data_IF_392831278744
#
_entry.id   IF_392831278744
#
_cell.length_a   1.000
_cell.length_b   1.000
_cell.length_c   1.000
_cell.angle_alpha   90.00
_cell.angle_beta   90.00
_cell.angle_gamma   90.00
#
_symmetry.space_group_name_H-M   'P 1'
#
loop_
_entity.id
_entity.type
_entity.pdbx_description
1 polymer ?
#
# COMPACT_ATOMS: atom_id res chain seq x y z
N UNK A 1 -13.71 23.93 0.19
CA UNK A 1 -14.58 24.65 1.36
C UNK A 1 -16.32 24.70 0.88
N UNK A 2 -16.63 24.77 -0.64
CA UNK A 2 -17.74 24.55 -0.71
C UNK A 2 -18.46 22.88 -0.24
N UNK A 3 -17.87 22.05 -0.40
CA UNK A 3 -18.52 21.03 0.84
C UNK A 3 -19.28 21.20 1.71
N UNK A 4 -18.29 21.70 2.27
CA UNK A 4 -18.94 21.81 3.88
C UNK A 4 -19.30 23.22 4.18
N UNK A 5 -19.93 24.06 3.33
CA UNK A 5 -20.59 24.94 3.49
C UNK A 5 -22.46 25.01 2.80
N UNK A 6 -21.89 23.79 1.80
CA UNK A 6 -23.33 23.67 0.99
C UNK A 6 -23.85 22.27 0.98
N UNK A 7 -22.69 21.18 1.38
CA UNK A 7 -23.47 19.87 0.83
C UNK A 7 -22.84 19.23 1.80
N UNK A 8 -22.63 19.46 3.26
CA UNK A 8 -22.56 18.75 4.16
C UNK A 8 -23.31 17.73 4.23
N UNK A 9 -23.76 16.49 4.07
CA UNK A 9 -24.60 15.51 4.68
C UNK A 9 -24.17 14.28 4.80
N UNK A 10 -24.47 12.98 5.29
CA UNK A 10 -24.49 11.81 5.19
C UNK A 10 -24.43 11.07 3.81
N UNK A 11 -23.29 10.84 3.48
CA UNK A 11 -22.77 10.09 2.53
C UNK A 11 -23.81 8.66 2.20
N UNK A 12 -24.36 7.68 0.94
CA UNK A 12 -24.82 6.64 0.99
C UNK A 12 -26.16 6.42 1.83
N UNK A 13 -26.34 6.81 2.58
CA UNK A 13 -27.44 6.61 3.70
C UNK A 13 -28.64 7.68 3.86
N UNK A 14 -28.50 8.87 3.29
CA UNK A 14 -29.43 9.78 2.94
C UNK A 14 -30.26 9.79 2.02
N UNK A 15 -31.70 10.04 2.42
CA UNK A 15 -32.70 10.15 1.18
C UNK A 15 -33.78 11.19 0.98
N UNK A 16 -32.36 12.70 1.10
CA UNK A 16 -32.43 13.66 1.00
C UNK A 16 -31.06 14.66 -0.32
N UNK A 17 -31.70 15.63 -0.85
CA UNK A 17 -30.87 15.98 -1.84
C UNK A 17 -30.07 16.51 -1.25
N UNK A 18 -29.34 17.24 -0.17
CA UNK A 18 -28.00 17.12 0.45
C UNK A 18 -27.27 16.06 0.49
N UNK A 19 -28.05 14.21 0.74
CA UNK A 19 -27.15 13.38 0.72
C UNK A 19 -27.06 12.94 -0.32
N UNK A 20 -27.81 13.05 -1.69
CA UNK A 20 -27.52 12.75 -2.76
C UNK A 20 -26.29 13.39 -3.07
N UNK A 21 -26.29 14.79 -3.35
CA UNK A 21 -25.28 15.48 -3.74
C UNK A 21 -23.62 15.04 -2.98
N UNK A 22 -23.94 15.19 -1.81
CA UNK A 22 -22.75 14.19 -0.84
C UNK A 22 -22.29 13.19 -1.39
N UNK A 23 -23.02 12.39 -1.91
CA UNK A 23 -22.84 11.01 -2.45
C UNK A 23 -22.56 10.92 -4.04
N UNK A 24 -22.71 11.30 -4.49
CA UNK A 24 -21.98 12.16 -5.90
C UNK A 24 -21.01 12.92 -5.84
N UNK A 25 -20.32 14.01 -4.77
CA UNK A 25 -19.06 14.40 -5.19
C UNK A 25 -18.27 13.59 -4.09
N UNK A 26 -18.46 12.71 -3.63
CA UNK A 26 -17.68 11.27 -2.90
C UNK A 26 -17.22 10.32 -4.07
N UNK A 27 -18.39 9.96 -4.73
CA UNK A 27 -18.26 8.52 -5.49
C UNK A 27 -17.40 9.91 -6.82
N UNK A 28 -17.24 11.02 -7.12
CA UNK A 28 -16.85 11.62 -8.37
C UNK A 28 -15.22 12.08 -7.71
N UNK A 29 -15.09 11.72 -6.52
CA UNK A 29 -13.61 12.03 -6.40
C UNK A 29 -12.71 10.34 -6.07
N UNK A 30 -13.76 9.19 -5.77
CA UNK A 30 -13.27 8.17 -6.06
C UNK A 30 -12.51 7.75 -7.44
N UNK A 31 -13.91 7.93 -8.49
CA UNK A 31 -13.65 8.19 -9.81
C UNK A 31 -11.94 8.53 -10.10
N UNK A 32 -12.17 9.92 -10.01
CA UNK A 32 -11.11 10.98 -10.46
C UNK A 32 -9.80 10.44 -9.41
N UNK A 33 -9.33 9.75 -8.77
CA UNK A 33 -8.24 9.26 -7.80
C UNK A 33 -8.40 7.73 -8.59
N UNK A 34 -9.61 6.63 -8.91
CA UNK A 34 -8.95 5.70 -9.59
C UNK A 34 -8.46 6.13 -10.98
N UNK A 35 -9.50 6.88 -11.54
CA UNK A 35 -8.58 7.38 -12.66
C UNK A 35 -6.66 8.13 -13.19
N UNK A 36 -6.65 8.44 -11.72
CA UNK A 36 -5.19 9.50 -11.33
C UNK A 36 -4.06 8.31 -11.19
N UNK A 37 -4.84 7.06 -10.50
CA UNK A 37 -3.54 6.26 -10.20
C UNK A 37 -3.65 4.92 -11.10
N UNK A 38 -4.49 4.79 -12.35
CA UNK A 38 -4.82 3.72 -12.82
C UNK A 38 -5.29 2.50 -12.58
N UNK A 39 -6.23 2.69 -11.96
CA UNK A 39 -6.83 1.75 -10.84
C UNK A 39 -8.29 1.25 -12.19
N UNK A 40 -8.77 0.15 -12.38
CA UNK A 40 -9.16 -0.14 -13.20
C UNK A 40 -11.16 -0.01 -12.62
N UNK A 41 -11.15 -0.02 -11.66
CA UNK A 41 -12.66 0.67 -11.18
C UNK A 41 -12.52 1.70 -9.25
N UNK A 42 -13.83 2.23 -9.47
CA UNK A 42 -13.51 3.04 -8.12
C UNK A 42 -13.68 2.51 -7.18
N UNK A 43 -14.24 1.02 -6.76
CA UNK A 43 -14.36 -0.13 -5.54
C UNK A 43 -13.08 -0.35 -5.18
N UNK A 44 -12.12 -0.51 -5.97
CA UNK A 44 -10.41 -0.31 -5.55
C UNK A 44 -9.99 0.92 -4.64
N UNK A 45 -10.76 1.85 -4.82
CA UNK A 45 -10.42 3.47 -3.79
C UNK A 45 -11.11 3.36 -2.39
N UNK A 46 -10.84 3.14 -1.88
CA UNK A 46 -10.48 2.83 -0.16
C UNK A 46 -9.94 4.10 0.13
N UNK A 47 -10.58 5.12 0.46
CA UNK A 47 -10.33 6.57 1.15
C UNK A 47 -9.83 6.34 2.91
N UNK A 48 -8.73 6.48 3.09
CA UNK A 48 -7.81 6.55 4.51
C UNK A 48 -7.83 7.89 5.31
N UNK A 49 -7.18 8.10 6.38
CA UNK A 49 -6.59 9.15 6.87
C UNK A 49 -5.20 9.77 6.47
N UNK A 50 -4.74 8.87 5.97
CA UNK A 50 -3.01 8.44 5.87
C UNK A 50 -2.59 7.42 5.82
N UNK A 51 -1.52 6.83 5.01
CA UNK A 51 -1.06 5.79 4.68
C UNK A 51 -0.79 4.75 6.06
N UNK A 52 -0.50 5.18 6.87
CA UNK A 52 -0.49 4.54 8.38
C UNK A 52 -1.63 3.60 8.27
N UNK A 53 -2.84 4.49 8.71
CA UNK A 53 -4.08 3.79 8.47
C UNK A 53 -4.25 2.90 7.49
N UNK A 54 -4.17 3.33 6.34
CA UNK A 54 -4.57 2.25 4.88
C UNK A 54 -3.35 0.69 4.88
N UNK A 55 -2.05 1.04 5.43
CA UNK A 55 -1.20 -0.39 5.49
C UNK A 55 -1.77 -1.09 6.97
N UNK A 56 -2.05 -0.40 7.94
CA UNK A 56 -2.71 -1.30 9.14
C UNK A 56 -4.07 -1.84 8.94
N UNK A 57 -5.30 -1.09 7.85
CA UNK A 57 -5.65 -1.81 7.53
C UNK A 57 -5.72 -3.31 6.46
N UNK A 58 -4.73 -2.90 5.62
CA UNK A 58 -4.37 -4.28 4.72
C UNK A 58 -4.11 -5.25 5.97
N UNK A 59 -3.11 -4.98 6.61
CA UNK A 59 -2.60 -5.72 8.16
C UNK A 59 -3.31 -6.41 8.72
N UNK A 60 -4.58 -5.62 9.12
CA UNK A 60 -5.55 -5.84 10.02
C UNK A 60 -6.48 -7.27 9.18
N UNK A 61 -6.90 -6.44 8.33
CA UNK A 61 -7.77 -7.63 7.10
C UNK A 61 -7.71 -8.31 6.33
N UNK A 62 -6.69 -8.39 5.62
CA UNK A 62 -5.88 -9.07 4.39
C UNK A 62 -4.81 -9.93 5.05
N UNK A 63 -4.14 -9.87 6.04
CA UNK A 63 -2.81 -10.05 6.66
C UNK A 63 -3.73 -11.22 7.90
N UNK A 64 -4.26 -10.56 8.73
CA UNK A 64 -4.87 -12.04 9.42
C UNK A 64 -5.87 -12.89 8.88
N UNK A 65 -6.45 -12.54 7.63
CA UNK A 65 -7.09 -13.92 6.95
C UNK A 65 -6.20 -14.67 6.36
N UNK A 66 -5.05 -14.21 5.88
CA UNK A 66 -4.39 -14.78 4.81
C UNK A 66 -3.17 -15.48 5.21
N UNK A 67 -2.58 -14.51 6.13
CA UNK A 67 -1.18 -14.93 6.85
C UNK A 67 -1.10 -16.32 7.73
N UNK A 68 -0.18 -17.36 7.91
CA UNK A 68 -0.34 -18.32 8.64
C UNK A 68 1.48 -18.42 9.73
N UNK A 69 1.56 -18.97 10.51
CA UNK A 69 3.05 -19.65 11.03
C UNK A 69 3.36 -20.09 10.22
N UNK A 70 5.03 -19.50 10.09
CA UNK A 70 6.05 -19.85 8.74
C UNK A 70 6.36 -19.09 7.60
N UNK A 71 5.10 -18.94 7.32
CA UNK A 71 4.41 -18.06 6.02
C UNK A 71 5.62 -16.76 6.24
N UNK A 72 6.17 -16.04 5.17
CA UNK A 72 7.20 -15.18 5.09
C UNK A 72 6.74 -14.05 3.98
N UNK A 73 7.03 -12.68 5.09
CA UNK A 73 6.88 -11.28 4.55
C UNK A 73 8.02 -10.62 3.71
N UNK A 74 8.37 -10.26 2.86
CA UNK A 74 9.74 -9.38 2.27
C UNK A 74 9.41 -8.14 2.61
N UNK A 75 10.08 -7.08 3.53
CA UNK A 75 10.25 -5.92 3.29
C UNK A 75 11.54 -4.96 2.91
N UNK A 76 11.29 -3.88 2.73
CA UNK A 76 12.85 -3.24 2.66
C UNK A 76 13.68 -3.01 3.97
N UNK A 77 14.84 -2.39 3.55
CA UNK A 77 15.59 -1.44 5.17
C UNK A 77 15.32 -0.04 4.62
N UNK A 78 14.59 0.10 3.82
CA UNK A 78 14.20 1.87 3.50
C UNK A 78 13.18 1.64 4.40
N UNK A 79 12.35 1.20 4.52
CA UNK A 79 10.83 1.38 4.83
C UNK A 79 10.42 2.14 6.07
N UNK A 80 9.60 3.29 5.60
CA UNK A 80 9.13 4.13 6.65
C UNK A 80 8.02 3.31 7.76
N UNK A 81 8.46 3.96 9.24
CA UNK A 81 7.42 3.21 10.12
C UNK A 81 6.02 2.56 9.85
N UNK A 82 5.46 3.49 9.44
CA UNK A 82 4.21 2.90 8.84
C UNK A 82 3.87 1.69 8.03
N UNK A 83 5.22 0.90 6.77
CA UNK A 83 5.03 0.34 6.50
C UNK A 83 6.41 -0.84 7.32
N UNK A 84 6.14 -1.02 8.70
CA UNK A 84 7.32 -1.53 9.31
C UNK A 84 6.82 -2.33 10.12
N UNK A 85 5.89 -1.45 11.17
CA UNK A 85 5.20 -1.93 12.61
C UNK A 85 4.44 -2.53 12.41
N UNK A 86 3.43 -2.21 11.32
CA UNK A 86 2.34 -3.14 11.12
C UNK A 86 2.39 -4.97 11.06
N UNK A 87 3.20 -4.70 10.05
CA UNK A 87 3.89 -5.98 9.83
C UNK A 87 4.55 -7.02 11.32
N UNK A 88 5.59 -5.64 11.57
CA UNK A 88 6.29 -6.60 12.85
C UNK A 88 4.97 -7.13 14.13
N UNK A 89 4.11 -5.96 14.16
CA UNK A 89 2.83 -6.59 15.02
C UNK A 89 2.37 -7.85 14.26
N UNK A 90 2.37 -8.21 13.19
CA UNK A 90 1.47 -9.52 12.63
C UNK A 90 2.35 -10.29 12.81
N UNK A 91 3.94 -10.32 12.31
CA UNK A 91 4.53 -11.23 12.75
C UNK A 91 4.55 -12.01 14.09
N UNK A 92 4.55 -11.01 14.86
CA UNK A 92 4.39 -11.76 16.39
C UNK A 92 3.18 -12.15 16.95
N UNK A 93 2.24 -11.61 16.28
CA UNK A 93 0.94 -12.37 16.54
C UNK A 93 0.87 -13.78 15.95
N UNK A 94 1.12 -14.01 14.90
CA UNK A 94 0.93 -15.02 13.67
C UNK A 94 2.41 -15.91 13.30
N UNK A 95 2.84 -15.66 13.88
CA UNK A 95 4.66 -16.56 13.77
C UNK A 95 4.71 -16.51 12.36
N UNK A 96 4.99 -15.32 11.41
CA UNK A 96 5.43 -15.14 10.45
C UNK A 96 6.62 -14.70 10.78
N UNK A 97 7.47 -14.88 9.64
CA UNK A 97 8.62 -14.54 9.16
C UNK A 97 9.30 -13.18 8.29
N UNK A 98 9.57 -12.00 9.07
CA UNK A 98 10.03 -10.90 8.23
C UNK A 98 11.47 -11.30 7.76
N UNK A 99 11.84 -10.68 6.49
CA UNK A 99 12.83 -10.65 5.67
C UNK A 99 13.08 -9.22 4.94
N UNK A 100 14.04 -8.79 5.04
CA UNK A 100 14.58 -7.84 4.47
C UNK A 100 15.43 -7.54 3.03
N UNK A 101 15.09 -6.96 2.60
CA UNK A 101 16.02 -6.64 1.17
C UNK A 101 16.73 -5.31 1.60
N UNK A 102 18.09 -5.81 1.59
CA UNK A 102 18.97 -4.46 1.98
C UNK A 102 19.13 -3.24 1.36
N UNK A 103 19.92 -2.56 1.75
CA UNK A 103 20.38 -1.44 0.70
C UNK A 103 21.89 -1.24 0.92
N UNK A 104 22.28 -0.88 -0.97
CA UNK A 104 23.44 -1.25 -0.79
C UNK A 104 24.15 0.18 -0.31
N UNK A 105 25.44 0.52 0.01
CA UNK A 105 26.19 1.82 0.58
C UNK A 105 25.79 2.68 -0.77
N UNK A 106 25.59 2.61 -2.27
CA UNK A 106 24.60 3.61 -2.94
C UNK A 106 23.59 4.41 -2.97
N UNK A 107 22.81 3.16 -1.52
CA UNK A 107 21.46 3.84 -0.96
C UNK A 107 20.84 2.75 -2.16
N UNK A 108 20.43 2.35 -3.05
CA UNK A 108 19.82 1.25 -3.71
C UNK A 108 19.35 0.06 -3.06
N UNK A 109 18.48 -0.93 -3.37
CA UNK A 109 17.69 -1.86 -2.69
C UNK A 109 18.87 -3.38 -3.45
N UNK A 110 19.57 -3.72 -2.95
CA UNK A 110 20.33 -5.36 -2.76
C UNK A 110 19.32 -6.22 -3.93
N UNK A 111 19.05 -6.03 -5.46
CA UNK A 111 18.22 -6.89 -6.06
C UNK A 111 18.60 -8.20 -6.22
N UNK A 112 20.01 -8.46 -6.17
CA UNK A 112 20.19 -9.91 -5.90
C UNK A 112 20.18 -10.49 -4.45
N UNK A 113 19.96 -9.72 -3.84
CA UNK A 113 19.10 -10.30 -2.46
C UNK A 113 17.80 -10.85 -1.97
N UNK A 114 17.59 -9.63 -3.18
CA UNK A 114 15.88 -9.66 -3.08
C UNK A 114 15.47 -11.23 -4.01
N UNK A 115 16.16 -11.65 -5.12
CA UNK A 115 16.43 -13.20 -5.99
C UNK A 115 16.49 -14.09 -5.02
N UNK A 116 17.27 -13.96 -4.06
CA UNK A 116 17.28 -15.27 -3.46
C UNK A 116 16.19 -15.33 -1.99
N UNK A 117 15.64 -13.83 -1.37
CA UNK A 117 14.72 -13.97 -0.69
C UNK A 117 13.56 -14.39 -1.00
N UNK A 118 12.79 -14.08 -2.60
CA UNK A 118 12.31 -15.08 -3.17
C UNK A 118 12.07 -16.37 -3.29
N UNK A 119 13.24 -17.32 -3.06
CA UNK A 119 12.64 -18.74 -3.13
C UNK A 119 12.52 -19.05 -1.60
N UNK A 120 12.22 -18.00 -0.53
CA UNK A 120 11.48 -18.30 0.58
C UNK A 120 9.66 -18.49 0.57
N UNK A 121 9.69 -18.22 -1.11
CA UNK A 121 7.80 -18.37 -1.49
C UNK A 121 7.60 -17.69 -0.82
N UNK A 122 7.80 -16.14 -0.42
CA UNK A 122 7.18 -15.54 0.67
C UNK A 122 5.22 -15.07 -0.25
N UNK A 123 4.37 -14.86 0.41
CA UNK A 123 3.13 -14.23 0.26
C UNK A 123 3.21 -13.06 0.34
N UNK A 124 3.74 -12.60 0.85
CA UNK A 124 3.30 -10.65 0.56
C UNK A 124 5.13 -9.75 0.75
N UNK A 125 5.11 -9.07 -0.47
CA UNK A 125 5.81 -8.64 -0.83
C UNK A 125 5.90 -6.84 -0.67
N UNK A 126 6.35 -6.16 0.47
CA UNK A 126 5.68 -4.89 1.26
C UNK A 126 7.43 -3.87 0.78
N UNK A 127 7.01 -2.74 0.08
CA UNK A 127 7.95 -2.13 -0.04
C UNK A 127 7.44 -0.27 -0.30
N UNK A 128 8.65 0.44 -0.21
CA UNK A 128 8.28 1.73 -0.86
C UNK A 128 8.82 2.25 -1.64
N UNK A 129 7.99 2.60 -2.47
CA UNK A 129 8.29 3.50 -4.39
C UNK A 129 9.72 4.32 -4.40
N UNK A 130 9.65 4.92 -3.52
CA UNK A 130 10.40 6.46 -3.37
C UNK A 130 10.44 6.72 -1.79
N UNK A 131 11.77 6.03 -1.25
CA UNK A 131 12.21 6.00 0.24
C UNK A 131 11.72 8.08 0.40
N UNK A 132 11.17 8.05 1.51
CA UNK A 132 11.13 9.49 2.41
C UNK A 132 12.29 10.41 2.91
N UNK A 133 13.60 9.65 3.10
CA UNK A 133 15.00 9.55 3.86
C UNK A 133 15.90 9.69 2.66
N UNK A 134 16.12 8.83 2.03
CA UNK A 134 17.37 8.60 0.55
C UNK A 134 16.66 9.28 -0.48
N UNK A 135 15.23 9.49 -0.98
CA UNK A 135 14.69 10.06 -2.18
C UNK A 135 15.14 8.86 -3.37
N UNK A 136 15.50 7.87 -2.61
CA UNK A 136 15.83 6.95 -4.06
C UNK A 136 14.48 5.71 -4.17
N UNK A 137 13.87 6.38 -5.73
CA UNK A 137 13.23 5.34 -6.43
C UNK A 137 12.94 4.24 -6.63
N UNK A 138 12.54 2.98 -6.37
CA UNK A 138 12.95 1.66 -6.18
C UNK A 138 11.95 1.21 -7.70
N UNK A 139 13.12 0.46 -8.29
CA UNK A 139 12.35 0.02 -9.25
C UNK A 139 10.98 -1.07 -9.41
N UNK A 140 9.86 -0.15 -9.34
CA UNK A 140 9.19 -0.93 -8.07
C UNK A 140 8.22 -2.29 -9.56
N UNK A 141 8.16 -1.90 -10.76
CA UNK A 141 7.68 -3.14 -11.88
C UNK A 141 8.75 -3.89 -11.81
N UNK A 142 9.67 -3.77 -12.00
CA UNK A 142 10.44 -4.98 -11.55
C UNK A 142 10.21 -6.02 -10.37
N UNK A 143 10.31 -5.18 -9.06
CA UNK A 143 9.92 -5.65 -7.64
C UNK A 143 8.88 -6.70 -7.89
N UNK A 144 7.58 -5.99 -8.47
CA UNK A 144 6.51 -6.55 -8.48
C UNK A 144 6.08 -7.68 -9.65
N UNK A 145 6.89 -7.47 -10.63
CA UNK A 145 6.96 -8.43 -11.41
C UNK A 145 7.65 -10.09 -10.57
N UNK A 146 8.70 -9.94 -10.08
CA UNK A 146 9.51 -11.51 -9.63
C UNK A 146 8.74 -11.35 -8.20
N UNK A 147 8.10 -10.53 -7.80
CA UNK A 147 7.37 -11.10 -6.63
C UNK A 147 6.12 -11.61 -7.05
N UNK A 148 4.78 -11.38 -7.85
CA UNK A 148 4.14 -12.25 -8.54
C UNK A 148 4.51 -13.98 -9.38
N UNK A 149 5.78 -13.71 -10.17
CA UNK A 149 6.30 -14.97 -10.80
C UNK A 149 6.83 -15.85 -9.49
N UNK A 150 6.86 -14.99 -8.33
CA UNK A 150 6.89 -15.97 -7.24
C UNK A 150 5.55 -16.40 -6.09
N UNK A 151 4.34 -16.33 -6.58
CA UNK A 151 3.44 -16.17 -6.06
C UNK A 151 2.70 -15.29 -5.04
N UNK A 152 4.05 -14.59 -4.67
CA UNK A 152 3.79 -13.64 -3.91
C UNK A 152 2.70 -12.13 -4.05
N UNK A 153 2.05 -11.62 -3.35
CA UNK A 153 1.33 -10.42 -3.50
C UNK A 153 2.33 -9.17 -3.30
N UNK A 154 1.80 -7.81 -3.82
CA UNK A 154 2.71 -7.04 -3.39
C UNK A 154 2.09 -5.66 -2.69
N UNK A 155 2.48 -5.01 -1.97
CA UNK A 155 1.91 -3.75 -1.07
C UNK A 155 3.01 -2.58 -1.31
N UNK A 156 2.49 -1.77 -2.27
CA UNK A 156 3.63 -0.49 -2.60
C UNK A 156 3.23 0.68 -1.77
N UNK A 157 3.76 1.47 -0.83
CA UNK A 157 3.82 2.52 0.07
C UNK A 157 4.17 3.75 -1.63
N UNK A 158 3.47 4.23 -1.81
CA UNK A 158 3.49 5.56 -2.52
C UNK A 158 3.24 6.59 -2.01
N UNK A 159 3.53 6.62 -0.72
CA UNK A 159 3.65 8.31 -0.14
C UNK A 159 3.97 9.08 -0.40
N UNK A 160 5.42 8.96 -1.12
CA UNK A 160 6.08 9.84 -1.57
C UNK A 160 6.23 10.06 -3.46
N UNK A 161 5.75 8.78 -3.61
CA UNK A 161 5.81 8.77 -5.44
C UNK A 161 4.70 9.48 -5.77
N UNK A 162 3.41 9.15 -5.11
CA UNK A 162 2.13 9.41 -5.96
C UNK A 162 2.36 10.82 -6.31
N UNK A 163 2.90 11.69 -4.78
CA UNK A 163 2.38 13.03 -5.61
C UNK A 163 3.56 13.95 -6.05
N UNK A 164 4.30 13.05 -6.52
CA UNK A 164 6.10 13.61 -6.68
C UNK A 164 6.35 12.96 -8.25
N UNK A 165 5.78 11.79 -8.84
CA UNK A 165 6.14 11.06 -10.05
C UNK A 165 4.88 10.32 -10.36
N UNK A 166 4.79 10.38 -11.84
CA UNK A 166 3.93 9.54 -12.49
C UNK A 166 3.50 8.30 -12.37
N UNK A 167 2.44 7.72 -11.47
CA UNK A 167 2.17 6.41 -10.97
C UNK A 167 1.20 5.57 -11.77
N UNK A 168 0.98 4.39 -12.12
CA UNK A 168 0.46 3.59 -12.64
C UNK A 168 0.31 2.03 -12.37
#
# INVERSE_FOLDING_TARGET
DRYYRWSNANIHRGVHVLAEEATMLYEDARRNVAGFIGARDAREIIFTRNTTEAINLVAYSWGRANLQAGDVIILTEMEHHSNLVPWQMLAQERQVRLEFIPVTDDGLLDMEEYQKLLMLAPKLVAFTQMSNVLGTINPAGEIIRLAHDAGAITLVDGAQSVPHIPVN
#
